data_IF_626123615805
#
_entry.id   IF_626123615805
#
_cell.length_a   1.000
_cell.length_b   1.000
_cell.length_c   1.000
_cell.angle_alpha   90.00
_cell.angle_beta   90.00
_cell.angle_gamma   90.00
#
_symmetry.space_group_name_H-M   'P 1'
#
loop_
_entity.id
_entity.type
_entity.pdbx_description
1 polymer ?
#
# COMPACT_ATOMS: atom_id res chain seq x y z
N UNK A 1 6.45 -0.01 -0.43
CA UNK A 1 5.89 1.33 -0.17
C UNK A 1 6.78 2.16 -1.08
N UNK A 2 7.98 2.78 -1.03
CA UNK A 2 8.91 3.40 -1.57
C UNK A 2 9.32 3.03 -3.12
N UNK A 3 9.07 1.72 -2.66
CA UNK A 3 9.41 0.94 -4.65
C UNK A 3 8.07 0.27 -5.13
N UNK A 4 7.12 0.35 -4.47
CA UNK A 4 5.98 0.22 -5.13
C UNK A 4 5.43 1.59 -6.02
N UNK A 5 5.36 2.81 -5.44
CA UNK A 5 5.14 3.94 -6.43
C UNK A 5 6.13 4.44 -7.19
N UNK A 6 7.69 3.60 -7.20
CA UNK A 6 8.62 4.37 -8.31
C UNK A 6 8.63 3.09 -9.04
N UNK A 7 7.76 1.84 -9.24
CA UNK A 7 7.08 0.73 -10.36
C UNK A 7 6.88 2.09 -11.21
N UNK A 8 7.39 1.77 -12.65
CA UNK A 8 6.75 2.51 -13.53
C UNK A 8 4.84 2.20 -13.56
N UNK A 9 4.63 0.33 -13.61
CA UNK A 9 3.52 -0.20 -13.79
C UNK A 9 2.02 0.76 -13.02
N UNK A 10 3.18 0.81 -11.22
CA UNK A 10 1.98 1.37 -10.73
C UNK A 10 1.92 2.87 -10.50
N UNK A 11 3.16 3.59 -10.80
CA UNK A 11 3.63 4.76 -10.52
C UNK A 11 2.26 5.38 -11.87
N UNK A 12 2.58 5.05 -12.52
CA UNK A 12 1.76 5.94 -13.98
C UNK A 12 0.29 5.44 -13.58
N UNK A 13 0.17 4.85 -12.71
CA UNK A 13 -1.90 5.15 -12.72
C UNK A 13 -2.24 5.78 -11.38
N UNK A 14 -1.37 6.50 -10.89
CA UNK A 14 -1.41 7.52 -9.32
C UNK A 14 -0.96 8.83 -9.85
N UNK A 15 -1.68 9.34 -9.68
CA UNK A 15 -2.07 11.01 -9.31
C UNK A 15 -1.12 11.80 -8.99
N UNK A 16 0.17 12.35 -9.82
CA UNK A 16 1.13 12.84 -9.16
C UNK A 16 1.01 13.78 -7.52
N UNK A 17 -0.15 14.33 -7.52
CA UNK A 17 -0.39 14.49 -5.92
C UNK A 17 -0.46 13.64 -5.25
N UNK A 18 -0.73 12.33 -5.41
CA UNK A 18 -1.38 11.19 -4.53
C UNK A 18 0.57 10.36 -4.45
N UNK A 19 1.08 10.62 -5.50
CA UNK A 19 3.12 9.82 -5.45
C UNK A 19 3.62 10.83 -4.44
N UNK A 20 3.14 12.44 -4.27
CA UNK A 20 4.26 13.27 -3.32
C UNK A 20 4.37 12.95 -2.30
N UNK A 21 2.17 12.88 -2.50
CA UNK A 21 2.42 12.94 -1.01
C UNK A 21 2.53 11.49 -0.11
N UNK A 22 2.94 10.43 -1.00
CA UNK A 22 3.78 9.55 -0.17
C UNK A 22 5.17 9.55 -0.17
N UNK A 23 5.96 9.96 -1.01
CA UNK A 23 7.08 10.22 -1.28
C UNK A 23 7.46 11.03 0.28
N UNK A 24 6.65 12.02 0.50
CA UNK A 24 6.63 13.40 1.02
C UNK A 24 6.90 12.26 2.57
N UNK A 25 5.56 11.15 2.72
CA UNK A 25 5.62 10.55 3.93
C UNK A 25 6.61 9.68 3.92
N UNK A 26 6.76 8.60 3.15
CA UNK A 26 8.06 7.83 3.34
C UNK A 26 9.30 8.74 3.79
N UNK A 27 9.56 9.79 3.33
CA UNK A 27 11.06 10.76 3.70
C UNK A 27 10.43 11.12 5.24
N UNK A 28 9.56 11.68 5.82
CA UNK A 28 9.04 11.90 7.18
C UNK A 28 9.55 11.14 7.95
N UNK A 29 9.09 9.82 7.58
CA UNK A 29 9.08 8.40 8.36
C UNK A 29 10.82 8.03 8.45
N UNK A 30 11.61 7.89 7.90
CA UNK A 30 13.18 7.59 7.46
C UNK A 30 13.58 8.70 8.17
N UNK A 31 13.41 10.29 8.44
CA UNK A 31 14.48 11.48 9.01
C UNK A 31 13.67 11.16 10.60
N UNK A 32 12.37 10.52 10.82
CA UNK A 32 12.13 10.03 12.23
C UNK A 32 12.71 8.91 12.71
N UNK A 33 13.21 7.85 11.73
CA UNK A 33 13.99 6.55 12.33
C UNK A 33 14.99 7.32 12.54
N UNK A 34 15.94 7.57 11.71
CA UNK A 34 16.83 8.34 11.64
C UNK A 34 17.38 8.90 13.25
N UNK A 35 16.26 9.83 13.98
CA UNK A 35 16.62 10.37 14.98
C UNK A 35 15.82 9.78 16.11
N UNK A 36 15.11 8.54 15.83
CA UNK A 36 14.53 7.93 16.97
C UNK A 36 14.52 6.15 17.30
N UNK A 37 15.87 5.97 16.81
CA UNK A 37 16.59 4.39 16.38
C UNK A 37 16.78 3.78 18.11
N UNK A 38 16.26 4.67 19.30
CA UNK A 38 16.11 3.62 20.55
C UNK A 38 14.71 4.05 20.98
N UNK A 39 13.90 4.59 20.36
CA UNK A 39 12.41 4.40 20.35
C UNK A 39 11.65 3.40 20.94
N UNK A 40 10.63 3.42 22.19
CA UNK A 40 9.88 2.36 22.04
C UNK A 40 8.82 1.43 21.23
N UNK A 41 8.69 0.18 21.32
CA UNK A 41 7.67 -0.48 20.37
C UNK A 41 6.95 0.06 20.22
N UNK A 42 6.38 0.56 20.78
CA UNK A 42 4.63 1.83 21.25
C UNK A 42 5.15 2.76 20.17
N UNK A 43 5.91 3.38 19.73
CA UNK A 43 6.41 4.42 19.08
C UNK A 43 6.85 4.25 18.02
N UNK A 44 7.71 2.99 17.34
CA UNK A 44 7.08 2.66 15.92
C UNK A 44 6.33 2.28 15.26
N UNK A 45 5.36 1.36 16.36
CA UNK A 45 4.04 1.62 15.83
C UNK A 45 3.06 1.98 15.01
N UNK A 46 3.52 3.13 16.54
CA UNK A 46 2.24 4.53 15.88
C UNK A 46 2.74 5.37 14.80
N UNK A 47 4.51 5.47 14.36
CA UNK A 47 4.74 5.93 13.16
C UNK A 47 4.86 5.13 12.08
N UNK A 48 4.63 3.43 12.24
CA UNK A 48 4.60 2.96 10.98
C UNK A 48 2.40 2.94 10.88
N UNK A 49 1.51 3.01 11.66
CA UNK A 49 0.48 3.78 11.51
C UNK A 49 0.05 4.69 10.63
N UNK A 50 0.89 5.32 11.40
CA UNK A 50 0.95 6.62 10.30
C UNK A 50 1.12 7.40 9.22
N UNK A 51 2.30 5.88 8.93
CA UNK A 51 2.25 6.00 7.15
C UNK A 51 1.48 5.37 6.92
N UNK A 52 1.29 4.07 7.48
CA UNK A 52 0.05 3.09 6.49
C UNK A 52 -1.51 4.12 6.12
N UNK A 53 -1.92 4.58 7.03
CA UNK A 53 -3.31 5.22 6.95
C UNK A 53 -2.70 6.34 5.84
N UNK A 54 -1.57 7.04 5.15
CA UNK A 54 -1.76 7.62 4.13
C UNK A 54 -1.80 6.74 3.02
N UNK A 55 -0.64 5.66 2.84
CA UNK A 55 -0.37 4.85 1.74
C UNK A 55 -1.78 4.21 2.03
N UNK A 56 -2.39 3.25 2.63
CA UNK A 56 -3.31 2.29 2.06
C UNK A 56 -4.66 2.89 1.39
N UNK A 57 -4.95 3.86 1.57
CA UNK A 57 -6.37 4.82 0.94
C UNK A 57 -5.96 5.06 -0.64
N UNK A 58 -4.60 5.42 -1.02
CA UNK A 58 -4.06 6.04 -2.03
C UNK A 58 -4.00 4.58 -3.08
N UNK A 59 -3.15 3.41 -2.27
CA UNK A 59 -2.93 2.11 -3.70
C UNK A 59 -4.51 1.70 -3.24
N UNK A 60 -5.41 1.64 -2.80
CA UNK A 60 -6.98 0.81 -2.54
C UNK A 60 -7.50 1.64 -3.75
N UNK A 61 -7.60 2.96 -3.59
CA UNK A 61 -8.32 3.96 -4.70
C UNK A 61 -7.60 3.76 -6.05
N UNK A 62 -6.19 3.02 -6.17
CA UNK A 62 -5.49 2.65 -7.60
C UNK A 62 -5.60 1.31 -7.76
N UNK A 63 -6.07 0.46 -7.18
CA UNK A 63 -6.94 -0.95 -7.75
C UNK A 63 -8.39 -0.83 -7.79
N UNK A 64 -9.25 0.29 -7.05
CA UNK A 64 -10.34 0.20 -7.66
C UNK A 64 -10.53 1.13 -8.94
N UNK A 65 -9.07 1.80 -9.52
CA UNK A 65 -9.27 3.09 -10.24
C UNK A 65 -8.85 1.37 -11.75
N UNK A 66 -8.16 0.75 -11.81
CA UNK A 66 -7.39 -0.10 -12.08
C UNK A 66 -8.42 -1.20 -12.30
N UNK A 67 -10.03 -1.67 -11.54
CA UNK A 67 -10.47 -2.83 -11.78
C UNK A 67 -11.82 -2.27 -12.16
N UNK A 68 -11.49 -1.64 -13.45
CA UNK A 68 -13.13 -1.08 -13.95
C UNK A 68 -13.83 -2.16 -14.50
N UNK A 69 -13.72 -3.21 -14.40
CA UNK A 69 -13.49 -4.64 -15.36
C UNK A 69 -14.27 -5.34 -14.65
N UNK A 70 -14.69 -5.90 -13.41
CA UNK A 70 -15.11 -6.91 -12.60
C UNK A 70 -15.97 -6.48 -11.42
N UNK A 71 -17.33 -6.95 -11.83
CA UNK A 71 -17.69 -6.28 -10.69
C UNK A 71 -18.67 -6.69 -9.50
N UNK A 72 -19.22 -5.86 -8.52
CA UNK A 72 -20.00 -6.27 -6.90
C UNK A 72 -19.79 -5.41 -5.88
N UNK A 73 -20.57 -5.02 -4.87
CA UNK A 73 -20.58 -4.03 -4.26
C UNK A 73 -20.70 -5.15 -3.04
N UNK A 74 -19.63 -5.53 -2.13
CA UNK A 74 -19.76 -6.04 -0.81
C UNK A 74 -18.70 -5.35 0.16
N UNK A 75 -18.89 -5.28 0.79
CA UNK A 75 -19.05 -4.55 2.35
C UNK A 75 -18.69 -4.56 3.27
N UNK A 76 -18.26 -3.61 3.92
CA UNK A 76 -17.87 -3.55 5.49
C UNK A 76 -18.09 -4.38 6.39
N UNK A 77 -16.42 -5.16 6.25
CA UNK A 77 -16.16 -5.55 8.00
C UNK A 77 -15.04 -5.77 8.28
N UNK A 78 -14.75 -5.56 9.60
CA UNK A 78 -13.50 -5.50 10.27
C UNK A 78 -12.65 -6.83 10.21
N UNK A 79 -11.57 -7.14 10.29
CA UNK A 79 -10.34 -7.89 10.51
C UNK A 79 -10.15 -8.82 9.11
N UNK A 80 -9.61 -8.23 8.46
CA UNK A 80 -8.37 -8.84 7.87
C UNK A 80 -7.24 -7.85 6.91
N UNK A 81 -6.41 -7.29 7.26
CA UNK A 81 -5.07 -7.18 6.42
C UNK A 81 -5.53 -7.72 5.44
N UNK A 82 -5.09 -7.36 3.97
CA UNK A 82 -5.17 -8.26 3.00
C UNK A 82 -3.45 -9.16 3.29
N UNK A 83 -3.07 -9.78 3.52
CA UNK A 83 -1.79 -10.46 3.40
C UNK A 83 -0.94 -9.94 1.64
N UNK A 84 0.14 -9.38 2.33
CA UNK A 84 0.97 -9.09 0.63
C UNK A 84 1.00 -10.57 -0.08
N UNK A 85 0.19 -10.44 -0.76
CA UNK A 85 -0.29 -12.06 -2.20
C UNK A 85 0.98 -11.81 -2.97
N UNK A 86 1.84 -11.78 -3.44
CA UNK A 86 2.37 -12.51 -4.43
C UNK A 86 1.66 -13.38 -5.32
N UNK A 87 2.31 -12.59 -6.75
CA UNK A 87 1.25 -13.03 -7.84
C UNK A 87 0.47 -14.54 -7.61
N UNK A 88 -0.82 -14.37 -8.61
CA UNK A 88 -1.44 -15.34 -8.76
C UNK A 88 -0.71 -15.96 -9.99
N UNK A 89 0.24 -16.99 -9.72
CA UNK A 89 0.63 -18.12 -11.01
C UNK A 89 -0.47 -18.68 -11.59
N UNK A 90 -0.25 -19.09 -12.66
CA UNK A 90 -0.92 -19.52 -14.11
C UNK A 90 -2.00 -20.79 -13.20
N UNK A 91 -3.28 -20.51 -13.53
CA UNK A 91 -4.19 -21.41 -13.48
C UNK A 91 -3.63 -23.24 -14.39
N UNK A 92 -2.98 -24.30 -13.37
CA UNK A 92 -3.05 -25.50 -14.15
C UNK A 92 -4.36 -26.18 -14.49
N UNK A 93 -4.96 -26.09 -15.66
CA UNK A 93 -6.37 -27.02 -16.26
C UNK A 93 -5.81 -28.09 -15.78
N UNK A 94 -6.33 -29.19 -14.85
CA UNK A 94 -6.61 -30.76 -14.68
C UNK A 94 -6.45 -31.02 -15.96
N UNK A 95 -5.71 -31.72 -16.71
CA UNK A 95 -5.97 -32.47 -17.89
C UNK A 95 -6.04 -33.93 -17.17
N UNK A 96 -7.27 -34.58 -17.42
CA UNK A 96 -7.14 -35.78 -17.16
C UNK A 96 -6.51 -36.74 -17.62
#
# INVERSE_FOLDING_TARGET
>A
MRNTIRDEKIGEKLPAADKKKIEDSVEEAIQWLDGNQTAEADEFEDKMKELKSVCNPIIAKMYQGAGGEAGGPSGMDDDEAPPFAGGAGPKIEEVD
#
